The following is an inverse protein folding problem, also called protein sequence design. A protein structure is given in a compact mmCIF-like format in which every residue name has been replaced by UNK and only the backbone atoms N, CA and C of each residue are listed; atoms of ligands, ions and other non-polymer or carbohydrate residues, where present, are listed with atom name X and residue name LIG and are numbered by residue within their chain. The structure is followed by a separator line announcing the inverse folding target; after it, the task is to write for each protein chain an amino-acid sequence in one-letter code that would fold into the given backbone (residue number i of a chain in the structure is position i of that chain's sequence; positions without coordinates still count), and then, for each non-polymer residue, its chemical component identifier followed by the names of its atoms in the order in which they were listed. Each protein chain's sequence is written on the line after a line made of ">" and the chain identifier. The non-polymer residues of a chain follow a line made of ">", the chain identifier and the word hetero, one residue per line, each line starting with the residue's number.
data_IF_754835903247
#
_entry.id   IF_754835903247
#
_cell.length_a   1.000
_cell.length_b   1.000
_cell.length_c   1.000
_cell.angle_alpha   90.00
_cell.angle_beta   90.00
_cell.angle_gamma   90.00
#
_symmetry.space_group_name_H-M   'P 1'
#
loop_
_entity.id
_entity.type
_entity.pdbx_description
1 polymer ?
#
# COMPACT_ATOMS: atom_id res chain seq x y z
N UNK A 1 3.45 -19.68 -5.93
CA UNK A 1 4.11 -18.92 -6.10
C UNK A 1 3.75 -18.40 -4.57
N UNK A 2 4.40 -17.49 -3.43
CA UNK A 2 3.98 -17.54 -2.44
C UNK A 2 4.49 -15.71 -2.61
N UNK A 3 3.44 -15.34 -1.40
CA UNK A 3 3.89 -13.60 -1.34
C UNK A 3 2.48 -13.32 -0.38
N UNK A 4 2.67 -12.06 0.01
CA UNK A 4 1.96 -11.59 1.07
C UNK A 4 1.27 -10.77 0.21
N UNK A 5 -0.41 -10.97 0.64
CA UNK A 5 -1.22 -10.03 0.28
C UNK A 5 -0.97 -8.82 0.79
N UNK A 6 -1.30 -7.57 0.50
CA UNK A 6 -1.51 -5.87 1.66
C UNK A 6 -2.84 -5.72 1.18
N UNK A 7 -3.86 -5.87 1.97
CA UNK A 7 -5.26 -5.46 1.64
C UNK A 7 -5.83 -4.13 1.93
N UNK A 8 -6.42 -3.64 1.46
CA UNK A 8 -7.31 -2.50 2.56
C UNK A 8 -8.34 -2.84 3.59
N UNK A 9 -7.89 -2.24 4.50
CA UNK A 9 -9.01 -2.28 5.56
C UNK A 9 -9.97 -1.77 5.77
N UNK A 10 -10.22 -0.88 4.46
CA UNK A 10 -11.48 0.02 4.19
C UNK A 10 -11.25 0.39 3.04
N UNK A 11 -12.58 1.03 2.90
CA UNK A 11 -12.99 1.55 1.83
C UNK A 11 -12.62 2.89 1.73
N UNK A 12 -11.59 3.47 0.49
CA UNK A 12 -11.23 4.99 0.40
C UNK A 12 -10.62 5.02 -0.64
N UNK A 13 -9.86 6.20 -0.66
CA UNK A 13 -9.09 6.47 -2.03
C UNK A 13 -7.56 6.42 -1.54
N UNK A 14 -6.93 5.42 -2.30
CA UNK A 14 -5.85 4.97 -2.01
C UNK A 14 -4.54 6.02 -2.49
N UNK A 15 -3.06 6.58 -1.92
CA UNK A 15 -2.86 7.57 -2.41
C UNK A 15 -1.28 6.40 -1.97
N UNK A 16 -0.13 6.85 -3.19
CA UNK A 16 1.03 6.06 -3.10
C UNK A 16 1.90 7.18 -2.38
N UNK A 17 1.92 8.25 -2.04
CA UNK A 17 2.75 9.15 -1.29
C UNK A 17 1.88 9.92 -0.78
N UNK A 18 2.84 10.48 0.83
CA UNK A 18 2.41 11.56 1.58
C UNK A 18 1.96 12.96 0.83
N UNK A 19 2.18 13.25 -0.39
CA UNK A 19 1.73 14.41 -1.03
C UNK A 19 2.12 14.08 -2.57
N UNK A 20 1.25 14.82 -3.60
CA UNK A 20 1.19 14.79 -4.61
C UNK A 20 2.24 15.11 -4.98
N UNK A 21 4.00 15.72 -4.29
CA UNK A 21 4.96 16.38 -4.59
C UNK A 21 5.90 15.58 -3.90
N UNK A 22 5.59 14.38 -3.50
CA UNK A 22 6.52 13.33 -2.37
C UNK A 22 6.93 12.36 -3.32
N UNK A 23 7.74 11.48 -2.96
CA UNK A 23 8.48 9.95 -3.82
C UNK A 23 7.15 9.24 -3.24
N UNK A 24 6.72 8.15 -3.93
CA UNK A 24 5.84 7.21 -3.41
C UNK A 24 6.61 6.53 -2.28
N UNK A 25 6.05 5.83 -0.97
CA UNK A 25 5.95 5.17 0.22
C UNK A 25 7.62 3.92 -0.99
N UNK A 26 6.70 3.31 -1.72
CA UNK A 26 7.21 2.09 -2.31
C UNK A 26 6.88 2.31 -3.82
N UNK A 27 7.52 1.36 -4.17
CA UNK A 27 7.56 1.23 -5.65
C UNK A 27 7.84 -0.61 -6.02
N UNK A 28 7.77 -0.82 -6.89
CA UNK A 28 7.91 -2.23 -7.66
C UNK A 28 9.46 -2.81 -7.61
N UNK A 29 9.38 -3.61 -6.74
CA UNK A 29 11.01 -4.26 -6.17
C UNK A 29 11.59 -3.63 -4.85
N UNK A 30 10.90 -2.25 -4.58
CA UNK A 30 11.48 -2.09 -3.07
C UNK A 30 11.19 -2.92 -2.15
N UNK A 31 12.52 -2.81 -1.37
CA UNK A 31 12.66 -3.68 -0.06
C UNK A 31 11.38 -3.06 1.15
N UNK A 32 10.94 -3.79 1.83
CA UNK A 32 10.52 -3.33 2.96
C UNK A 32 10.13 -4.15 4.31
N UNK A 33 10.10 -3.44 5.65
CA UNK A 33 10.39 -4.06 6.70
C UNK A 33 9.16 -4.09 7.23
N UNK A 34 8.48 -5.10 7.97
CA UNK A 34 7.48 -5.11 9.00
C UNK A 34 7.05 -3.97 9.62
N UNK A 35 6.08 -3.11 9.62
CA UNK A 35 5.46 -1.78 10.06
C UNK A 35 5.93 -0.77 9.15
N UNK A 36 6.38 -1.20 7.78
CA UNK A 36 7.37 0.45 7.84
C UNK A 36 5.45 0.65 6.25
N UNK A 37 5.52 2.27 6.93
CA UNK A 37 4.11 2.29 5.82
C UNK A 37 4.11 2.13 4.35
N UNK A 38 3.45 1.74 3.63
CA UNK A 38 3.44 1.27 2.48
C UNK A 38 2.84 2.21 1.49
N UNK A 39 1.68 3.09 2.11
CA UNK A 39 0.83 3.40 1.44
C UNK A 39 -0.35 4.51 2.53
N UNK A 40 -1.19 5.51 1.71
CA UNK A 40 -2.27 5.99 2.66
C UNK A 40 -3.55 5.55 2.11
N UNK A 41 -4.41 4.89 2.60
CA UNK A 41 -6.30 5.27 2.38
C UNK A 41 -6.76 6.34 2.93
N UNK A 42 -7.67 7.22 2.09
CA UNK A 42 -8.01 8.57 2.79
C UNK A 42 -9.53 7.59 3.12
N UNK A 43 -9.92 8.11 4.12
CA UNK A 43 -11.48 7.82 4.26
C UNK A 43 -12.25 8.89 5.15
N UNK A 44 -12.67 9.36 4.77
CA UNK A 44 -13.82 10.58 5.35
C UNK A 44 -12.81 11.62 6.63
N UNK A 45 -12.05 12.11 5.19
CA UNK A 45 -11.23 12.89 5.64
C UNK A 45 -10.06 12.65 6.44
N UNK A 46 -9.82 11.32 7.13
CA UNK A 46 -9.20 10.87 7.75
C UNK A 46 -7.95 10.02 6.77
N UNK A 47 -6.79 9.97 6.95
CA UNK A 47 -5.52 9.23 6.76
C UNK A 47 -4.99 8.01 7.24
N UNK A 48 -5.64 7.12 6.77
CA UNK A 48 -4.88 5.92 7.41
C UNK A 48 -3.72 5.05 6.68
N UNK A 49 -2.66 5.17 7.41
CA UNK A 49 -0.75 4.76 6.96
C UNK A 49 -1.38 2.66 7.00
N UNK A 50 -0.97 2.69 5.69
CA UNK A 50 -1.11 0.81 5.69
C UNK A 50 0.42 0.61 5.57
N UNK A 51 0.64 -0.69 6.59
CA UNK A 51 1.72 -0.86 7.04
C UNK A 51 1.89 -1.98 6.31
N UNK A 52 3.57 -2.24 6.66
CA UNK A 52 4.35 -4.01 5.92
C UNK A 52 3.67 -4.87 6.97
N UNK A 53 2.90 -5.95 6.24
CA UNK A 53 2.79 -6.75 6.92
C UNK A 53 3.73 -7.86 7.97
N UNK A 54 4.74 -8.19 6.93
CA UNK A 54 5.89 -8.53 6.66
C UNK A 54 6.96 -7.98 5.98
N UNK A 55 8.09 -8.67 6.68
CA UNK A 55 9.42 -8.09 5.84
C UNK A 55 9.52 -8.75 4.65
N UNK A 56 10.34 -8.16 3.23
CA UNK A 56 10.57 -8.65 1.77
C UNK A 56 10.41 -7.55 0.77
N UNK A 57 10.41 -8.08 -0.24
CA UNK A 57 10.37 -6.72 -1.85
C UNK A 57 9.04 -6.86 -2.56
N UNK A 58 8.88 -5.37 -2.35
CA UNK A 58 7.51 -5.10 -3.13
C UNK A 58 7.33 -5.92 -4.81
N UNK A 59 6.32 -7.01 -4.65
CA UNK A 59 6.44 -7.47 -6.36
C UNK A 59 5.70 -7.24 -7.12
N UNK A 60 4.35 -6.80 -7.04
CA UNK A 60 3.56 -6.13 -7.68
C UNK A 60 2.84 -4.97 -6.94
N UNK A 61 2.25 -4.35 -7.33
CA UNK A 61 1.38 -3.11 -7.22
C UNK A 61 0.17 -2.78 -7.98
N UNK A 62 -0.80 -3.12 -6.88
CA UNK A 62 -2.14 -3.30 -8.23
C UNK A 62 -3.09 -2.23 -8.19
N UNK A 63 -2.88 -1.64 -7.76
CA UNK A 63 -3.45 0.04 -7.98
C UNK A 63 -2.19 0.89 -8.30
N UNK A 64 -3.16 1.80 -7.98
CA UNK A 64 -2.83 3.43 -8.85
C UNK A 64 -2.82 4.72 -7.91
N UNK A 65 -2.10 5.54 -8.09
CA UNK A 65 -2.26 6.44 -7.34
C UNK A 65 -3.87 7.41 -7.46
N UNK A 66 -4.25 7.55 -6.04
CA UNK A 66 -5.77 7.99 -6.23
C UNK A 66 -6.55 7.25 -6.89
N UNK A 67 -6.26 6.24 -7.07
CA UNK A 67 -7.66 4.87 -7.27
C UNK A 67 -8.69 5.09 -5.77
N UNK A 68 -9.83 4.35 -6.49
CA UNK A 68 -10.48 4.15 -5.04
C UNK A 68 -10.59 2.67 -5.07
N UNK A 69 -10.36 2.23 -3.54
CA UNK A 69 -10.40 1.00 -3.18
C UNK A 69 -11.10 0.56 -2.71
N UNK A 70 -11.78 -0.70 -2.34
CA UNK A 70 -12.47 -1.34 -1.83
C UNK A 70 -12.19 -2.25 -0.52
N UNK A 71 -12.89 -2.32 0.49
CA UNK A 71 -12.59 -3.28 1.71
C UNK A 71 -11.90 -4.61 1.35
N UNK A 72 -11.08 -4.99 1.93
CA UNK A 72 -10.16 -6.51 1.58
C UNK A 72 -10.04 -6.05 0.22
N UNK A 73 -9.96 -5.07 -0.76
CA UNK A 73 -9.10 -5.53 -1.75
C UNK A 73 -7.79 -5.08 -1.88
N UNK A 74 -7.03 -5.97 -2.79
CA UNK A 74 -5.44 -6.33 -2.73
C UNK A 74 -4.84 -5.00 -3.32
N UNK A 75 -3.77 -4.41 -1.98
CA UNK A 75 -3.09 -3.03 -2.99
C UNK A 75 -1.88 -3.42 -3.92
N UNK A 76 -0.98 -4.80 -3.37
CA UNK A 76 0.13 -5.48 -3.27
C UNK A 76 0.42 -6.61 -2.68
N UNK A 77 1.47 -7.03 -3.00
CA UNK A 77 2.18 -8.53 -3.04
C UNK A 77 3.55 -8.19 -2.22
N UNK A 78 3.55 -8.55 -1.26
CA UNK A 78 4.72 -8.50 -0.89
C UNK A 78 5.34 -10.13 -0.88
N UNK A 79 6.78 -9.92 -1.51
CA UNK A 79 7.28 -11.45 -1.56
C UNK A 79 8.59 -11.49 -0.32
N UNK A 80 8.12 -12.58 0.30
CA UNK A 80 9.54 -12.65 1.81
C UNK A 80 10.56 -13.41 0.95
#
# INVERSE_FOLDING_TARGET
>A
ISGTEVKAPLVGVYYSSPSPDDQPFVKEGSKVTKGQTLCIIEAMKVMNEIKAPVDGTVRSLLVKDEDLVSFDQTLMIIEE
#
